data_IF_214769752886
#
_entry.id   IF_214769752886
#
_cell.length_a   1.000
_cell.length_b   1.000
_cell.length_c   1.000
_cell.angle_alpha   90.00
_cell.angle_beta   90.00
_cell.angle_gamma   90.00
#
_symmetry.space_group_name_H-M   'P 1'
#
loop_
_entity.id
_entity.type
_entity.pdbx_description
1 polymer ?
#
# COMPACT_ATOMS: atom_id res chain seq x y z
N UNK A 1 -30.55 15.97 -10.88
CA UNK A 1 -30.23 14.93 -11.06
C UNK A 1 -28.91 15.33 -10.68
N UNK A 2 -28.73 14.50 -9.58
CA UNK A 2 -27.52 14.29 -8.85
C UNK A 2 -26.44 13.50 -9.53
N UNK A 3 -25.17 13.91 -10.74
CA UNK A 3 -24.34 13.22 -11.46
C UNK A 3 -23.01 13.22 -10.42
N UNK A 4 -23.45 12.05 -9.47
CA UNK A 4 -22.54 12.00 -8.56
C UNK A 4 -22.06 10.74 -7.92
N UNK A 5 -22.33 9.72 -9.48
CA UNK A 5 -22.21 8.13 -8.45
C UNK A 5 -21.17 7.78 -10.45
N UNK A 6 -20.52 6.55 -9.82
CA UNK A 6 -19.86 6.33 -10.79
C UNK A 6 -20.80 4.96 -11.72
N UNK A 7 -21.06 5.28 -13.10
CA UNK A 7 -21.29 4.46 -13.44
C UNK A 7 -21.06 2.86 -14.20
N UNK A 8 -21.96 1.97 -13.93
CA UNK A 8 -21.97 0.67 -13.80
C UNK A 8 -20.44 -0.18 -15.16
N UNK A 9 -20.74 0.39 -16.56
CA UNK A 9 -19.88 0.26 -17.35
C UNK A 9 -18.64 0.86 -16.77
N UNK A 10 -18.53 2.65 -15.69
CA UNK A 10 -17.25 2.92 -15.64
C UNK A 10 -16.45 1.91 -14.57
N UNK A 11 -17.47 1.12 -13.93
CA UNK A 11 -16.71 0.39 -12.37
C UNK A 11 -16.15 -0.53 -12.85
N UNK A 12 -16.72 -1.67 -13.88
CA UNK A 12 -16.03 -2.35 -14.57
C UNK A 12 -15.31 -2.26 -15.53
N UNK A 13 -14.95 -1.20 -15.93
CA UNK A 13 -13.73 -0.78 -16.67
C UNK A 13 -12.69 -0.29 -15.58
N UNK A 14 -13.07 0.30 -14.21
CA UNK A 14 -11.84 0.80 -13.90
C UNK A 14 -11.36 -0.40 -13.24
N UNK A 15 -11.82 -1.46 -12.62
CA UNK A 15 -11.20 -2.25 -12.10
C UNK A 15 -10.49 -2.85 -13.26
N UNK A 16 -11.10 -3.15 -14.44
CA UNK A 16 -10.41 -4.48 -15.39
C UNK A 16 -8.97 -3.15 -16.07
N UNK A 17 -9.09 -1.96 -16.54
CA UNK A 17 -7.99 -1.56 -16.69
C UNK A 17 -7.33 -0.88 -15.80
N UNK A 18 -7.23 -1.01 -13.95
CA UNK A 18 -6.61 -1.48 -12.91
C UNK A 18 -6.19 -2.51 -12.84
N UNK A 19 -6.77 -3.31 -13.04
CA UNK A 19 -5.73 -4.89 -12.61
C UNK A 19 -5.15 -5.11 -14.25
N UNK A 20 -5.25 -4.85 -15.31
CA UNK A 20 -4.36 -5.03 -16.51
C UNK A 20 -2.81 -4.38 -16.43
N UNK A 21 -3.17 -3.08 -15.70
CA UNK A 21 -1.96 -2.02 -15.75
C UNK A 21 -1.23 -2.43 -14.44
N UNK A 22 -1.56 -3.07 -13.19
CA UNK A 22 -1.14 -3.56 -12.37
C UNK A 22 -0.56 -5.40 -12.15
N UNK A 23 -1.23 -5.72 -13.00
CA UNK A 23 -0.27 -7.38 -13.56
C UNK A 23 0.74 -7.11 -14.95
N UNK A 24 0.82 -5.77 -15.60
CA UNK A 24 1.40 -5.98 -16.86
C UNK A 24 2.64 -4.88 -16.48
N UNK A 25 2.44 -3.99 -15.57
CA UNK A 25 3.49 -2.70 -15.16
C UNK A 25 4.53 -3.49 -14.44
N UNK A 26 4.25 -4.49 -13.56
CA UNK A 26 5.88 -5.25 -13.19
C UNK A 26 6.37 -6.19 -13.86
N UNK A 27 5.99 -6.96 -15.24
CA UNK A 27 6.44 -7.54 -15.94
C UNK A 27 7.73 -6.69 -16.73
N UNK A 28 7.41 -5.42 -17.10
CA UNK A 28 8.25 -4.30 -17.78
C UNK A 28 9.21 -3.33 -16.42
N UNK A 29 9.12 -3.64 -15.32
CA UNK A 29 9.48 -2.69 -14.10
C UNK A 29 10.71 -3.70 -13.95
N UNK A 30 10.70 -5.17 -14.27
CA UNK A 30 11.59 -6.54 -13.19
C UNK A 30 12.81 -6.35 -14.28
N UNK A 31 12.20 -5.69 -15.88
CA UNK A 31 13.60 -5.72 -16.34
C UNK A 31 14.76 -4.77 -15.93
N UNK A 32 13.88 -3.31 -15.61
CA UNK A 32 14.39 -2.15 -15.11
C UNK A 32 15.25 -2.20 -13.41
N UNK A 33 15.05 -3.13 -12.79
CA UNK A 33 15.34 -3.85 -11.65
C UNK A 33 16.64 -3.51 -10.96
N UNK A 34 17.44 -4.27 -12.20
CA UNK A 34 19.04 -4.53 -12.31
C UNK A 34 19.78 -2.71 -12.61
N UNK A 35 18.83 -2.09 -13.62
CA UNK A 35 19.42 -0.79 -13.32
C UNK A 35 19.24 0.10 -12.48
N UNK A 36 18.33 0.05 -11.48
CA UNK A 36 17.98 0.43 -10.04
C UNK A 36 18.96 0.77 -8.98
N UNK A 37 19.93 -0.24 -9.18
CA UNK A 37 21.42 -0.52 -8.49
C UNK A 37 20.16 -1.29 -6.89
N UNK A 38 19.01 -1.18 -6.82
CA UNK A 38 18.43 -1.79 -5.19
C UNK A 38 18.41 -3.32 -5.69
N UNK A 39 18.65 -4.17 -4.53
CA UNK A 39 18.37 -5.38 -4.10
C UNK A 39 16.62 -5.88 -4.27
N UNK A 40 16.49 -6.73 -4.73
CA UNK A 40 15.07 -6.97 -4.81
C UNK A 40 14.31 -7.20 -3.26
N UNK A 41 15.21 -7.11 -2.56
CA UNK A 41 14.86 -7.90 -0.84
C UNK A 41 14.52 -6.62 -0.51
N UNK A 42 15.49 -5.63 -0.73
CA UNK A 42 15.24 -4.30 -0.03
C UNK A 42 14.10 -3.38 -1.09
N UNK A 43 13.93 -3.28 -2.54
CA UNK A 43 13.10 -2.55 -2.91
C UNK A 43 13.09 -3.49 -4.18
N UNK A 44 11.69 -4.09 -4.55
CA UNK A 44 11.42 -4.46 -6.08
C UNK A 44 10.63 -3.53 -6.59
N UNK A 45 10.95 -3.17 -7.61
CA UNK A 45 10.11 -2.10 -8.73
C UNK A 45 8.75 -2.54 -8.96
N UNK A 46 8.61 -3.55 -9.25
CA UNK A 46 7.30 -4.56 -9.68
C UNK A 46 6.28 -3.96 -8.60
N UNK A 47 6.61 -3.80 -7.21
CA UNK A 47 5.96 -3.24 -6.27
C UNK A 47 5.20 -2.10 -6.43
N UNK A 48 5.65 -1.29 -7.43
CA UNK A 48 5.40 0.20 -8.13
C UNK A 48 4.04 -0.01 -9.13
N UNK A 49 3.78 -1.07 -9.19
CA UNK A 49 2.95 -1.28 -10.65
C UNK A 49 1.68 -1.43 -10.27
N UNK A 50 0.89 -1.75 -8.59
CA UNK A 50 -0.38 -1.08 -8.57
C UNK A 50 -0.60 0.16 -7.84
N UNK A 51 0.61 0.86 -7.57
CA UNK A 51 0.53 2.75 -7.32
C UNK A 51 0.19 3.35 -8.65
N UNK A 52 1.01 2.80 -9.92
CA UNK A 52 1.39 3.25 -11.58
C UNK A 52 -0.07 2.75 -12.01
N UNK A 53 -1.00 1.95 -11.73
CA UNK A 53 -2.47 1.50 -12.45
C UNK A 53 -3.41 2.45 -11.56
N UNK A 54 -3.28 2.41 -10.39
CA UNK A 54 -3.67 3.48 -9.68
C UNK A 54 -3.99 5.13 -10.00
N UNK A 55 -2.34 5.49 -10.16
CA UNK A 55 -2.60 6.53 -10.48
C UNK A 55 -2.44 6.79 -12.60
N UNK A 56 -2.81 5.67 -13.29
CA UNK A 56 -3.22 6.07 -14.19
C UNK A 56 -4.91 6.04 -14.46
N UNK A 57 -5.50 5.41 -13.70
CA UNK A 57 -6.74 5.55 -13.82
C UNK A 57 -7.53 6.56 -13.28
N UNK A 58 -7.03 6.94 -11.86
CA UNK A 58 -6.77 8.48 -11.45
C UNK A 58 -7.10 9.72 -12.21
N UNK A 59 -6.19 9.77 -13.35
CA UNK A 59 -6.48 10.28 -14.21
C UNK A 59 -7.26 10.24 -15.55
N UNK A 60 -7.70 8.69 -15.91
CA UNK A 60 -8.39 8.63 -16.74
C UNK A 60 -9.85 8.53 -16.56
N UNK A 61 -10.11 8.36 -16.16
CA UNK A 61 -11.45 8.43 -15.38
C UNK A 61 -11.94 9.10 -14.29
N UNK A 62 -13.46 10.06 -14.46
CA UNK A 62 -13.89 11.87 -14.54
C UNK A 62 -13.89 11.84 -13.24
N UNK A 63 -14.51 10.99 -12.26
CA UNK A 63 -14.91 10.67 -10.97
C UNK A 63 -13.98 11.24 -9.56
N UNK A 64 -13.05 11.82 -9.58
CA UNK A 64 -12.11 11.58 -9.02
C UNK A 64 -12.17 12.11 -7.44
N UNK A 65 -13.41 12.58 -6.82
CA UNK A 65 -14.35 12.60 -5.43
C UNK A 65 -14.17 10.91 -4.96
N UNK A 66 -15.06 10.09 -6.28
CA UNK A 66 -15.65 8.71 -5.65
C UNK A 66 -14.13 8.12 -5.55
N UNK A 67 -12.87 8.01 -6.76
CA UNK A 67 -11.44 7.73 -7.17
C UNK A 67 -10.49 8.30 -5.56
N UNK A 68 -10.87 9.15 -5.21
CA UNK A 68 -10.12 9.48 -3.93
C UNK A 68 -10.67 9.29 -2.54
N UNK A 69 -11.93 8.80 -2.92
CA UNK A 69 -12.62 8.02 -1.54
C UNK A 69 -11.94 7.47 -0.34
N UNK A 70 -10.70 6.62 -0.94
CA UNK A 70 -10.10 5.71 -0.07
C UNK A 70 -8.93 6.90 0.35
N UNK A 71 -8.74 7.52 -0.01
CA UNK A 71 -7.22 8.14 0.63
C UNK A 71 -7.27 9.99 1.08
N UNK A 72 -7.77 9.46 2.81
CA UNK A 72 -7.83 10.73 3.36
C UNK A 72 -6.84 10.52 4.17
N UNK A 73 -5.96 11.87 4.66
CA UNK A 73 -4.33 11.98 5.15
C UNK A 73 -4.88 12.08 6.37
N UNK A 74 -6.51 11.85 7.26
CA UNK A 74 -6.99 12.23 8.61
C UNK A 74 -6.80 11.23 9.17
N UNK A 75 -6.06 11.28 10.64
CA UNK A 75 -6.02 10.10 12.07
C UNK A 75 -7.25 10.52 12.66
N UNK A 76 -7.85 9.65 13.56
CA UNK A 76 -8.69 9.60 14.34
C UNK A 76 -8.23 8.67 15.27
N UNK A 77 -9.38 8.19 16.00
CA UNK A 77 -9.19 7.14 17.63
C UNK A 77 -9.64 5.78 16.46
N UNK A 78 -10.46 5.69 16.00
CA UNK A 78 -10.86 4.69 15.32
C UNK A 78 -9.62 3.76 14.15
N UNK A 79 -8.60 4.89 13.69
CA UNK A 79 -7.52 4.56 12.68
C UNK A 79 -6.56 4.40 13.61
N UNK A 80 -6.50 4.76 14.94
CA UNK A 80 -5.21 4.67 16.06
C UNK A 80 -5.39 3.17 16.40
N UNK A 81 -6.52 2.70 16.77
CA UNK A 81 -6.89 1.38 17.07
C UNK A 81 -6.53 0.17 15.72
N UNK A 82 -7.32 0.69 14.51
CA UNK A 82 -6.32 -0.18 14.03
C UNK A 82 -5.24 -0.19 13.40
N UNK A 83 -4.46 0.79 13.55
CA UNK A 83 -3.06 0.59 13.67
C UNK A 83 -2.66 -0.02 14.52
N UNK A 84 -3.10 -0.18 15.63
CA UNK A 84 -2.25 -1.00 16.76
C UNK A 84 -2.92 -2.65 16.35
N UNK A 85 -4.30 -2.61 15.70
CA UNK A 85 -4.57 -4.25 15.69
C UNK A 85 -3.07 -4.73 14.49
N UNK A 86 -3.16 -3.54 12.99
CA UNK A 86 -2.36 -3.76 12.21
C UNK A 86 -0.68 -3.94 12.17
N UNK A 87 -0.53 -3.79 13.60
CA UNK A 87 1.09 -4.22 14.17
C UNK A 87 0.80 -5.38 15.18
N UNK A 88 -0.34 -5.66 15.93
CA UNK A 88 -0.56 -6.80 16.97
C UNK A 88 -0.61 -8.30 15.88
N UNK A 89 -1.37 -8.39 14.69
CA UNK A 89 -1.95 -9.60 14.11
C UNK A 89 -1.12 -10.16 13.27
N UNK A 90 0.08 -9.12 12.93
CA UNK A 90 1.28 -9.69 12.29
C UNK A 90 2.49 -10.45 13.68
N UNK A 91 2.25 -10.24 14.65
CA UNK A 91 2.97 -10.46 15.65
C UNK A 91 2.42 -11.95 16.44
N UNK A 92 1.00 -12.35 16.42
CA UNK A 92 0.51 -13.09 16.79
C UNK A 92 0.52 -14.45 15.68
N UNK A 93 0.63 -13.78 13.68
CA UNK A 93 0.90 -15.15 12.55
C UNK A 93 2.25 -15.43 13.05
N UNK A 94 3.18 -14.13 13.25
CA UNK A 94 4.72 -15.25 13.23
C UNK A 94 5.27 -15.69 14.55
N UNK A 95 4.21 -15.28 15.62
CA UNK A 95 4.66 -16.26 17.29
C UNK A 95 4.15 -17.74 16.50
N UNK A 96 2.86 -17.92 16.27
CA UNK A 96 1.97 -19.21 15.86
C UNK A 96 3.24 -19.62 14.73
N UNK A 97 3.93 -19.24 13.98
CA UNK A 97 4.89 -19.23 12.91
C UNK A 97 6.19 -20.11 14.20
N UNK A 98 7.10 -19.38 14.67
CA UNK A 98 7.99 -19.29 15.53
C UNK A 98 7.91 -20.72 16.44
N UNK A 99 7.00 -20.82 16.94
CA UNK A 99 6.22 -21.82 18.37
C UNK A 99 6.34 -22.97 16.97
N UNK A 100 5.52 -23.17 15.70
CA UNK A 100 5.41 -24.27 14.79
C UNK A 100 6.93 -24.86 13.94
N UNK A 101 7.81 -23.73 14.50
CA UNK A 101 9.36 -23.80 13.49
C UNK A 101 9.73 -25.13 14.59
N UNK A 102 9.64 -24.32 16.21
CA UNK A 102 10.82 -24.89 17.29
C UNK A 102 9.77 -26.24 17.34
N UNK A 103 8.55 -26.71 16.92
CA UNK A 103 8.09 -27.88 17.44
C UNK A 103 7.73 -28.81 16.32
N UNK A 104 8.47 -28.76 14.99
CA UNK A 104 8.13 -29.75 13.79
C UNK A 104 9.10 -29.04 12.82
N UNK A 105 10.25 -28.57 13.31
CA UNK A 105 11.81 -28.10 12.27
C UNK A 105 12.71 -28.03 12.99
N UNK A 106 13.68 -27.54 12.14
CA UNK A 106 15.49 -27.32 13.22
C UNK A 106 15.48 -26.06 13.42
N UNK A 107 14.34 -25.64 14.47
CA UNK A 107 14.38 -24.30 14.68
C UNK A 107 14.07 -22.92 13.30
N UNK A 108 14.30 -21.65 13.73
CA UNK A 108 14.56 -20.95 12.36
C UNK A 108 15.68 -19.85 13.37
N UNK A 109 16.29 -19.79 12.26
CA UNK A 109 17.67 -18.53 11.77
C UNK A 109 17.23 -16.80 11.89
N UNK A 110 17.46 -16.35 13.00
CA UNK A 110 17.34 -14.79 13.17
C UNK A 110 18.33 -14.41 12.09
N UNK A 111 17.89 -13.40 11.25
CA UNK A 111 18.60 -12.36 10.51
C UNK A 111 19.37 -11.70 11.56
N UNK A 112 20.48 -11.81 10.90
CA UNK A 112 22.05 -11.22 11.66
C UNK A 112 22.40 -10.16 11.51
N UNK A 113 22.70 -8.80 11.29
CA UNK A 113 22.70 -7.75 11.22
C UNK A 113 24.09 -7.58 10.89
N UNK A 114 24.83 -8.60 10.76
CA UNK A 114 26.32 -8.54 10.31
C UNK A 114 26.65 -9.27 9.00
N UNK A 115 25.76 -10.52 8.87
CA UNK A 115 26.00 -11.34 7.52
C UNK A 115 25.24 -10.66 6.79
N UNK A 116 24.14 -9.78 6.77
CA UNK A 116 23.24 -9.03 5.61
C UNK A 116 24.62 -7.88 4.67
N UNK A 117 24.02 -8.31 3.59
CA UNK A 117 24.86 -7.10 2.44
C UNK A 117 23.93 -5.51 2.59
N UNK A 118 23.15 -5.53 3.41
CA UNK A 118 22.36 -4.26 3.42
C UNK A 118 22.44 -4.34 5.24
N UNK A 119 21.25 -2.55 5.25
CA UNK A 119 21.36 -2.52 6.76
C UNK A 119 19.94 -3.01 7.06
N UNK A 120 19.93 -3.63 8.58
CA UNK A 120 18.46 -3.48 8.43
C UNK A 120 17.49 -2.77 8.26
N UNK A 121 17.99 -1.11 8.63
CA UNK A 121 17.49 0.23 8.52
C UNK A 121 17.14 0.30 6.97
N UNK A 122 17.84 -0.03 5.98
CA UNK A 122 17.77 -0.03 4.72
C UNK A 122 16.69 -1.31 4.09
N UNK A 123 16.42 -2.32 4.86
CA UNK A 123 15.66 -3.49 4.22
C UNK A 123 13.91 -2.64 4.93
N UNK A 124 14.05 -1.91 6.44
CA UNK A 124 13.04 -1.39 6.83
C UNK A 124 12.22 -0.67 5.83
N UNK A 125 12.92 0.67 5.75
CA UNK A 125 12.38 1.35 4.45
C UNK A 125 12.01 0.87 3.44
N UNK A 126 12.92 0.14 2.80
CA UNK A 126 12.50 -0.33 1.54
C UNK A 126 10.92 -1.26 1.79
N UNK A 127 10.84 -1.95 2.62
CA UNK A 127 9.61 -2.38 2.83
C UNK A 127 8.01 -1.63 3.46
N UNK A 128 8.62 -0.60 3.47
CA UNK A 128 7.78 0.37 4.06
C UNK A 128 7.04 0.99 2.78
N UNK A 129 8.47 1.52 1.91
CA UNK A 129 8.02 1.65 0.44
C UNK A 129 7.08 0.94 -0.15
N UNK A 130 7.58 -0.21 -0.71
CA UNK A 130 7.03 -1.23 -0.63
C UNK A 130 5.47 -1.45 -0.59
N UNK A 131 5.61 -1.57 0.51
CA UNK A 131 3.89 -1.62 1.24
C UNK A 131 2.96 -0.33 1.20
N UNK A 132 3.59 0.55 1.22
CA UNK A 132 2.80 2.23 0.61
C UNK A 132 2.50 2.13 -0.74
N UNK A 133 3.26 1.38 -1.97
CA UNK A 133 2.83 1.35 -3.09
C UNK A 133 2.14 0.53 -3.48
N UNK A 134 2.12 -0.65 -3.07
CA UNK A 134 1.00 -2.00 -3.16
C UNK A 134 -0.38 -1.66 -2.41
N UNK A 135 -0.12 -1.34 -1.59
CA UNK A 135 -1.76 -0.80 -0.58
C UNK A 135 -2.35 0.54 -0.95
N UNK A 136 -1.59 1.51 -1.26
CA UNK A 136 -2.30 2.72 -2.35
C UNK A 136 -3.25 2.08 -3.33
N UNK A 137 -2.34 1.45 -4.08
CA UNK A 137 -3.11 0.34 -5.40
C UNK A 137 -4.77 -0.35 -4.61
N UNK A 138 -4.02 -0.87 -3.71
CA UNK A 138 -5.27 -2.45 -3.75
C UNK A 138 -6.46 -1.89 -2.55
N UNK A 139 -5.86 -1.16 -1.75
CA UNK A 139 -7.10 -1.10 -0.60
C UNK A 139 -7.03 0.69 -0.34
N UNK A 140 -6.35 1.38 -0.64
CA UNK A 140 -6.53 2.87 -0.52
C UNK A 140 -7.57 3.13 -2.19
N UNK A 141 -6.96 2.37 -3.33
CA UNK A 141 -7.96 2.84 -4.31
C UNK A 141 -8.81 1.89 -4.61
N UNK A 142 -8.46 0.66 -4.84
CA UNK A 142 -9.26 -0.34 -5.53
C UNK A 142 -10.58 -0.90 -4.75
N UNK A 143 -10.04 -0.71 -3.56
CA UNK A 143 -11.23 -1.36 -2.36
C UNK A 143 -12.33 -0.68 -2.34
N UNK A 144 -12.28 0.72 -2.51
CA UNK A 144 -13.07 1.89 -2.43
C UNK A 144 -14.17 1.73 -3.91
N UNK A 145 -13.12 1.46 -5.04
CA UNK A 145 -13.91 1.54 -6.16
C UNK A 145 -14.94 -0.27 -5.99
N UNK A 146 -14.71 -0.87 -5.36
CA UNK A 146 -15.22 -1.77 -5.32
C UNK A 146 -16.41 -1.74 -4.55
N UNK A 147 -16.41 -1.44 -2.94
CA UNK A 147 -17.17 -0.90 -2.57
C UNK A 147 -17.98 0.00 -2.99
N UNK A 148 -18.13 0.90 -3.98
CA UNK A 148 -19.16 1.77 -4.35
C UNK A 148 -20.26 0.98 -5.43
N UNK A 149 -20.09 -0.44 -5.19
CA UNK A 149 -21.06 -1.10 -5.67
C UNK A 149 -21.58 -2.69 -5.34
N UNK A 150 -20.26 -3.05 -4.48
CA UNK A 150 -20.75 -4.55 -3.65
C UNK A 150 -20.28 -4.09 -1.80
N UNK A 151 -20.86 -5.28 -1.17
CA UNK A 151 -21.13 -4.91 0.30
C UNK A 151 -19.36 -5.16 1.03
N UNK A 152 -18.82 -4.51 1.68
CA UNK A 152 -17.47 -4.72 2.08
C UNK A 152 -17.06 -6.37 2.42
N UNK A 153 -17.30 -7.20 3.02
CA UNK A 153 -17.12 -7.99 2.72
C UNK A 153 -16.82 -9.09 1.12
N UNK A 154 -17.93 -8.83 -0.14
CA UNK A 154 -17.87 -9.28 -1.23
C UNK A 154 -16.76 -8.50 -1.70
N UNK A 155 -16.63 -7.21 -1.92
CA UNK A 155 -15.58 -5.96 -2.31
C UNK A 155 -14.32 -6.60 -1.47
N UNK A 156 -13.77 -6.73 -0.25
CA UNK A 156 -13.06 -7.19 0.31
C UNK A 156 -12.58 -8.85 -0.16
N UNK A 157 -13.28 -9.98 -0.78
CA UNK A 157 -13.00 -11.04 -1.81
C UNK A 157 -12.30 -10.91 -2.63
N UNK A 158 -13.31 -9.71 -3.65
CA UNK A 158 -13.25 -9.63 -4.65
C UNK A 158 -11.70 -9.14 -5.28
N UNK A 159 -11.20 -8.07 -4.39
CA UNK A 159 -9.93 -7.35 -4.33
C UNK A 159 -9.01 -8.60 -3.38
N UNK A 160 -9.28 -9.28 -2.54
CA UNK A 160 -8.53 -10.33 -2.14
C UNK A 160 -7.97 -11.43 -3.35
N UNK A 161 -8.82 -11.74 -3.99
CA UNK A 161 -8.74 -12.38 -5.48
C UNK A 161 -7.78 -11.97 -6.61
N UNK A 162 -8.33 -10.84 -7.04
CA UNK A 162 -7.18 -9.85 -7.78
C UNK A 162 -5.43 -10.03 -7.07
N UNK A 163 -5.46 -9.33 -5.83
CA UNK A 163 -3.83 -9.43 -5.13
C UNK A 163 -3.93 -10.85 -5.44
N UNK A 164 -4.39 -11.73 -5.08
CA UNK A 164 -4.04 -13.79 -4.91
C UNK A 164 -3.23 -13.43 -6.55
N UNK A 165 -3.89 -13.28 -7.90
CA UNK A 165 -3.80 -13.87 -9.09
C UNK A 165 -2.33 -12.74 -8.93
N UNK A 166 -2.16 -11.44 -8.48
CA UNK A 166 -0.76 -10.27 -8.55
C UNK A 166 0.08 -11.37 -7.94
N UNK A 167 0.27 -11.38 -7.04
CA UNK A 167 1.16 -11.44 -5.62
C UNK A 167 1.71 -13.35 -5.32
N UNK A 168 0.82 -13.93 -6.34
CA UNK A 168 1.04 -15.88 -5.77
C UNK A 168 2.06 -15.85 -6.32
N UNK A 169 3.46 -16.79 -5.29
CA UNK A 169 4.70 -16.95 -5.97
C UNK A 169 4.87 -18.51 -6.66
N UNK A 170 4.95 -18.76 -7.84
CA UNK A 170 4.60 -20.05 -8.78
C UNK A 170 6.07 -20.29 -9.39
N UNK A 171 7.63 -19.97 -8.30
CA UNK A 171 8.49 -20.25 -8.91
C UNK A 171 8.90 -21.96 -8.38
N UNK A 172 8.37 -22.08 -6.78
CA UNK A 172 9.01 -23.08 -6.07
C UNK A 172 7.73 -24.13 -5.95
N UNK A 173 7.15 -24.26 -7.69
CA UNK A 173 6.87 -25.65 -7.60
C UNK A 173 5.38 -25.27 -7.04
N UNK A 174 4.23 -26.19 -7.58
CA UNK A 174 2.69 -26.02 -7.65
C UNK A 174 2.40 -26.82 -6.22
N UNK A 175 2.74 -27.02 -5.23
CA UNK A 175 2.45 -27.18 -3.95
C UNK A 175 2.72 -26.18 -3.26
N UNK A 176 3.67 -25.48 -3.41
CA UNK A 176 4.10 -23.85 -3.01
C UNK A 176 3.31 -23.40 -3.24
N UNK A 177 2.79 -22.74 -4.62
CA UNK A 177 2.55 -21.88 -5.09
C UNK A 177 0.68 -22.23 -4.61
N UNK A 178 0.12 -23.30 -4.16
CA UNK A 178 -0.79 -23.60 -3.63
C UNK A 178 -0.96 -23.37 -2.00
N UNK A 179 0.22 -23.27 -1.13
CA UNK A 179 0.38 -22.46 0.06
C UNK A 179 0.29 -21.13 -0.34
N UNK A 180 1.47 -20.31 -1.37
CA UNK A 180 1.55 -18.76 -1.02
C UNK A 180 -0.05 -18.67 -1.87
N UNK A 181 -0.56 -19.11 -2.85
CA UNK A 181 -2.39 -19.15 -2.92
C UNK A 181 -2.87 -18.36 -1.49
N UNK A 182 -3.07 -19.61 -0.63
CA UNK A 182 -3.90 -19.38 0.54
C UNK A 182 -3.30 -18.48 1.66
N UNK A 183 -2.33 -17.92 1.88
CA UNK A 183 -1.18 -17.15 2.42
C UNK A 183 -1.28 -15.81 1.88
N UNK A 184 -1.55 -15.40 0.68
CA UNK A 184 -1.45 -14.93 0.01
C UNK A 184 -3.24 -13.44 -0.20
N UNK A 185 -4.23 -14.59 -0.39
CA UNK A 185 -5.76 -14.30 -0.45
C UNK A 185 -5.99 -13.97 1.32
N UNK A 186 -5.43 -15.20 2.39
CA UNK A 186 -5.35 -14.55 3.85
C UNK A 186 -5.05 -13.15 3.83
N UNK A 187 -3.97 -12.94 4.00
CA UNK A 187 -3.36 -11.57 3.97
C UNK A 187 -4.37 -10.50 3.45
N UNK A 188 -4.73 -10.53 2.46
CA UNK A 188 -5.62 -9.45 1.25
C UNK A 188 -6.92 -9.38 2.33
N UNK A 189 -7.32 -10.37 2.91
CA UNK A 189 -8.56 -10.84 3.99
C UNK A 189 -8.29 -9.83 4.55
N UNK A 190 -7.41 -10.33 5.52
CA UNK A 190 -6.90 -9.55 7.15
C UNK A 190 -6.59 -7.54 6.45
N UNK A 191 -6.12 -7.59 5.36
CA UNK A 191 -5.88 -5.98 5.40
C UNK A 191 -7.54 -5.16 4.63
N UNK A 192 -7.78 -5.90 4.20
CA UNK A 192 -9.43 -4.99 3.48
C UNK A 192 -10.18 -5.12 4.94
N UNK A 193 -9.99 -6.19 5.90
CA UNK A 193 -11.27 -5.97 6.78
C UNK A 193 -10.41 -5.17 8.24
N UNK A 194 -9.22 -4.93 8.65
CA UNK A 194 -8.50 -3.49 9.15
C UNK A 194 -8.85 -2.27 8.76
N UNK A 195 -8.72 -2.36 7.21
CA UNK A 195 -9.20 -1.06 6.60
C UNK A 195 -10.88 -0.36 6.87
N UNK A 196 -11.85 -1.73 6.99
CA UNK A 196 -13.24 -1.37 6.89
C UNK A 196 -13.50 -0.31 8.07
N UNK A 197 -14.75 0.44 7.95
CA UNK A 197 -15.18 1.29 8.70
C UNK A 197 -14.38 2.83 9.11
N UNK A 198 -13.24 2.69 8.31
CA UNK A 198 -11.95 4.28 8.58
C UNK A 198 -12.36 4.93 8.17
N UNK A 199 -13.43 5.15 7.61
CA UNK A 199 -13.98 6.43 6.83
C UNK A 199 -13.01 6.94 5.65
N UNK A 200 -12.49 5.80 4.56
CA UNK A 200 -11.82 6.22 3.70
C UNK A 200 -10.04 6.46 4.51
N UNK A 201 -9.87 6.14 5.41
CA UNK A 201 -8.18 6.15 5.77
C UNK A 201 -7.36 5.39 6.13
N UNK A 202 -7.78 4.52 4.90
CA UNK A 202 -6.79 2.91 4.88
C UNK A 202 -5.54 3.18 4.85
N UNK A 203 -4.69 4.00 4.23
CA UNK A 203 -3.50 3.95 3.69
C UNK A 203 -2.37 3.89 4.46
N UNK A 204 -2.49 4.60 5.94
CA UNK A 204 -1.78 4.15 7.19
C UNK A 204 -1.28 2.73 7.75
N UNK A 205 -3.01 2.39 7.80
CA UNK A 205 -3.29 0.77 8.48
C UNK A 205 -2.81 -0.16 7.25
N UNK A 206 -3.70 -0.19 6.22
CA UNK A 206 -2.53 -1.18 5.51
C UNK A 206 -1.15 -1.07 4.90
N UNK A 207 -0.80 -0.44 4.92
CA UNK A 207 0.74 -0.02 5.22
C UNK A 207 1.39 -0.25 5.66
N UNK A 208 1.06 -0.13 7.05
CA UNK A 208 1.83 -0.54 8.83
C UNK A 208 1.88 -2.17 8.63
N UNK A 209 0.45 -2.78 8.24
CA UNK A 209 0.30 -4.25 8.35
C UNK A 209 0.83 -4.97 7.29
N UNK A 210 1.12 -4.82 6.08
CA UNK A 210 1.74 -4.62 5.17
C UNK A 210 3.76 -5.00 5.19
N UNK A 211 3.84 -3.74 5.77
CA UNK A 211 5.01 -3.54 6.14
C UNK A 211 5.41 -4.40 7.07
N UNK A 212 4.76 -5.05 8.08
CA UNK A 212 5.21 -5.69 9.39
C UNK A 212 5.00 -7.28 9.03
N UNK A 213 4.14 -7.25 8.02
CA UNK A 213 4.36 -8.52 7.51
C UNK A 213 5.43 -9.29 6.20
N UNK A 214 5.82 -8.24 5.81
CA UNK A 214 6.74 -8.60 4.55
C UNK A 214 7.95 -8.68 5.40
N UNK A 215 7.94 -7.36 6.30
CA UNK A 215 9.56 -7.24 7.08
C UNK A 215 9.68 -8.62 8.03
N UNK A 216 8.57 -8.72 8.62
CA UNK A 216 8.86 -10.03 9.77
C UNK A 216 9.19 -11.28 9.07
N UNK A 217 8.38 -11.59 8.00
CA UNK A 217 8.81 -12.52 6.66
C UNK A 217 10.36 -12.50 6.47
N UNK A 218 11.22 -11.74 6.41
CA UNK A 218 12.45 -11.45 5.86
C UNK A 218 13.35 -11.57 7.19
N UNK A 219 12.81 -11.09 8.46
CA UNK A 219 13.54 -11.08 9.27
C UNK A 219 13.69 -11.86 10.19
N UNK A 220 12.48 -13.35 10.48
CA UNK A 220 12.28 -14.23 11.03
C UNK A 220 12.66 -15.43 10.36
N UNK A 221 12.57 -15.60 8.95
CA UNK A 221 12.13 -16.57 7.80
C UNK A 221 13.14 -16.21 6.55
N UNK A 222 14.06 -15.71 6.62
CA UNK A 222 15.23 -15.82 5.17
C UNK A 222 15.20 -16.91 4.58
N UNK A 223 15.51 -17.65 5.38
CA UNK A 223 16.75 -18.75 5.16
C UNK A 223 15.52 -20.11 4.85
N UNK A 224 14.30 -19.67 5.37
CA UNK A 224 12.85 -20.68 4.77
C UNK A 224 12.27 -20.04 3.34
N UNK A 225 12.94 -19.15 2.78
CA UNK A 225 12.31 -18.89 1.64
C UNK A 225 12.50 -20.13 0.47
N UNK A 226 11.45 -20.86 -0.15
CA UNK A 226 11.40 -21.84 -0.53
C UNK A 226 10.95 -23.01 -0.39
N UNK A 227 11.33 -23.69 0.85
CA UNK A 227 10.36 -24.27 1.63
C UNK A 227 9.17 -24.86 1.37
N UNK A 228 8.45 -25.74 1.65
CA UNK A 228 7.08 -26.02 1.41
C UNK A 228 6.49 -26.56 2.77
N UNK A 229 7.16 -26.78 3.93
CA UNK A 229 6.62 -26.51 5.19
C UNK A 229 6.96 -25.61 5.73
N UNK A 230 7.28 -24.40 5.07
CA UNK A 230 7.95 -23.11 5.88
C UNK A 230 6.36 -21.69 5.27
N UNK A 231 6.21 -22.23 3.92
CA UNK A 231 5.06 -22.09 3.19
C UNK A 231 3.70 -22.36 3.86
N UNK A 232 3.52 -23.73 4.08
CA UNK A 232 2.23 -24.21 4.79
C UNK A 232 1.92 -23.78 6.28
N UNK A 233 2.94 -23.55 7.04
CA UNK A 233 2.85 -22.72 8.47
C UNK A 233 2.56 -21.47 8.16
N UNK A 234 3.10 -20.48 7.33
CA UNK A 234 3.04 -19.43 6.98
C UNK A 234 1.76 -19.40 6.79
N UNK A 235 1.15 -20.08 5.50
CA UNK A 235 -0.36 -19.76 5.49
C UNK A 235 -1.32 -20.04 6.73
N UNK A 236 -0.91 -21.66 7.16
CA UNK A 236 -2.48 -22.08 7.57
C UNK A 236 -2.34 -20.89 9.02
N UNK A 237 -1.09 -20.46 9.46
CA UNK A 237 -1.14 -19.22 10.79
C UNK A 237 -2.06 -18.45 10.11
N UNK A 238 -1.78 -17.47 8.95
CA UNK A 238 -2.07 -16.28 8.23
C UNK A 238 -3.80 -16.67 7.98
N UNK A 239 -4.25 -17.90 7.84
CA UNK A 239 -5.58 -18.16 7.24
C UNK A 239 -6.58 -18.41 8.66
N UNK A 240 -5.88 -19.00 9.57
CA UNK A 240 -6.38 -19.11 11.12
C UNK A 240 -6.74 -17.78 11.68
N UNK A 241 -5.58 -16.82 11.24
CA UNK A 241 -5.89 -15.59 11.98
C UNK A 241 -7.08 -14.59 11.26
N UNK A 242 -6.67 -14.79 9.91
CA UNK A 242 -8.04 -14.04 8.88
C UNK A 242 -9.38 -14.82 9.38
N UNK A 243 -9.25 -15.95 9.37
CA UNK A 243 -10.41 -16.73 9.63
C UNK A 243 -11.51 -16.08 11.02
N UNK A 244 -10.37 -15.93 11.97
CA UNK A 244 -10.89 -15.35 13.22
C UNK A 244 -11.38 -13.74 13.30
N UNK A 245 -10.71 -13.18 12.60
CA UNK A 245 -10.50 -11.66 11.64
C UNK A 245 -11.98 -11.42 11.60
N UNK A 246 -11.92 -12.33 10.38
CA UNK A 246 -13.34 -11.99 9.32
C UNK A 246 -14.53 -12.74 9.77
N UNK A 247 -14.68 -13.67 10.77
CA UNK A 247 -15.72 -14.09 11.65
C UNK A 247 -15.63 -13.19 12.42
N UNK A 248 -14.91 -12.36 13.47
CA UNK A 248 -15.47 -11.61 14.14
C UNK A 248 -16.43 -10.15 13.54
N UNK A 249 -15.71 -9.82 12.84
CA UNK A 249 -15.98 -8.63 12.02
C UNK A 249 -17.20 -8.94 11.12
N UNK A 250 -18.01 -10.45 10.81
CA UNK A 250 -18.99 -10.92 10.50
C UNK A 250 -20.02 -10.61 12.09
N UNK A 251 -19.54 -11.63 12.52
CA UNK A 251 -20.40 -11.06 13.95
C UNK A 251 -20.58 -9.67 14.87
N UNK A 252 -19.82 -9.07 14.78
CA UNK A 252 -20.21 -7.59 15.23
C UNK A 252 -20.89 -6.90 14.07
N UNK A 253 -21.15 -7.04 12.80
CA UNK A 253 -22.02 -6.48 12.13
C UNK A 253 -23.37 -7.14 12.55
N UNK A 254 -23.53 -8.30 13.13
CA UNK A 254 -24.99 -8.86 13.40
C UNK A 254 -25.80 -8.28 14.29
N UNK A 255 -24.74 -7.93 15.28
CA UNK A 255 -25.22 -7.08 17.14
C UNK A 255 -24.92 -5.73 17.10
N UNK A 256 -23.89 -4.98 16.03
CA UNK A 256 -23.71 -3.50 15.95
C UNK A 256 -25.36 -3.01 15.22
N UNK A 257 -26.65 -2.05 15.65
CA UNK A 257 -27.23 -1.36 15.41
C UNK A 257 -27.04 -0.61 14.05
N UNK A 258 -27.65 -0.58 12.79
CA UNK A 258 -27.06 0.20 11.86
C UNK A 258 -27.56 1.44 11.60
N UNK A 259 -26.59 2.32 12.06
CA UNK A 259 -26.48 4.48 12.29
C UNK A 259 -26.51 4.55 11.07
N UNK A 260 -27.66 5.41 10.52
CA UNK A 260 -27.54 6.15 9.15
C UNK A 260 -27.04 7.20 9.17
N UNK A 261 -25.69 7.05 8.76
CA UNK A 261 -24.45 8.17 8.49
C UNK A 261 -23.14 8.37 9.03
N UNK A 262 -22.75 6.67 9.74
CA UNK A 262 -21.33 6.95 10.25
C UNK A 262 -20.62 5.38 9.78
N UNK A 263 -21.11 4.33 9.03
CA UNK A 263 -20.62 3.34 8.76
C UNK A 263 -21.81 2.72 7.20
N UNK A 264 -21.02 3.52 6.58
CA UNK A 264 -21.62 3.87 4.91
C UNK A 264 -21.51 2.38 3.87
N UNK A 265 -21.39 1.33 4.57
CA UNK A 265 -21.08 -0.48 4.27
C UNK A 265 -21.90 -0.93 3.28
N UNK A 266 -23.04 -0.46 3.13
CA UNK A 266 -24.29 -0.77 2.33
C UNK A 266 -24.47 0.15 1.09
N UNK A 267 -24.41 -0.96 -0.39
CA UNK A 267 -24.69 -0.84 -1.68
C UNK A 267 -26.43 -0.20 -1.66
N UNK A 268 -26.81 1.12 -1.98
CA UNK A 268 -27.79 1.65 -2.39
C UNK A 268 -28.50 1.09 -3.12
N UNK A 269 -28.12 -0.12 -3.87
CA UNK A 269 -29.49 -1.37 -4.28
C UNK A 269 -30.53 -1.81 -3.36
N UNK A 270 -30.80 -1.41 -2.01
CA UNK A 270 -31.15 -2.16 -1.09
C UNK A 270 -32.10 -0.78 -0.57
N UNK A 271 -32.07 0.39 -1.08
CA UNK A 271 -33.43 1.52 -0.99
C UNK A 271 -34.43 1.53 -1.52
N UNK A 272 -35.15 0.45 -1.54
CA UNK A 272 -36.26 0.04 -2.04
C UNK A 272 -37.32 0.97 -1.61
N UNK A 273 -37.03 2.47 -1.03
CA UNK A 273 -37.94 3.34 -0.63
C UNK A 273 -38.75 3.91 -1.38
N UNK A 274 -40.04 4.11 -1.89
CA UNK A 274 -40.81 5.31 -2.71
C UNK A 274 -40.02 5.72 -3.82
N UNK A 275 -40.02 5.39 -5.10
CA UNK A 275 -40.14 6.51 -5.88
C UNK A 275 -41.90 6.27 -6.55
N UNK A 276 -42.91 6.85 -5.27
CA UNK A 276 -43.77 6.79 -5.52
C UNK A 276 -44.32 8.41 -6.77
N UNK A 277 -45.52 7.79 -7.48
CA UNK A 277 -45.65 8.61 -8.72
C UNK A 277 -45.62 9.90 -9.07
N UNK A 278 -44.77 10.69 -9.51
CA UNK A 278 -45.15 11.72 -9.96
C UNK A 278 -46.11 11.88 -10.97
N UNK A 279 -47.42 12.17 -11.10
CA UNK A 279 -48.63 11.74 -11.47
C UNK A 279 -49.08 13.52 -12.24
N UNK A 280 -48.69 14.02 -13.26
CA UNK A 280 -49.17 14.68 -13.67
C UNK A 280 -50.76 15.11 -14.69
N UNK A 281 -51.02 16.18 -15.05
CA UNK A 281 -52.73 16.61 -15.53
C UNK A 281 -53.65 16.10 -14.78
N UNK A 282 -54.31 17.27 -13.64
CA UNK A 282 -55.65 17.74 -14.60
C UNK A 282 -55.65 18.89 -14.70
N UNK A 283 -56.32 19.69 -15.82
CA UNK A 283 -56.67 21.10 -15.67
C UNK A 283 -58.17 21.60 -15.10
N UNK A 284 -58.18 22.50 -14.81
CA UNK A 284 -59.57 23.43 -14.74
C UNK A 284 -59.47 24.65 -15.32
N UNK A 285 -59.62 25.26 -15.85
CA UNK A 285 -59.57 26.96 -16.35
C UNK A 285 -61.13 27.03 -15.70
N UNK A 286 -60.88 28.34 -15.01
CA UNK A 286 -61.96 29.48 -15.35
C UNK A 286 -62.06 30.86 -14.68
N UNK A 287 -61.96 32.18 -14.71
CA UNK A 287 -62.24 32.82 -15.28
C UNK A 287 -62.14 34.41 -14.52
N UNK A 288 -62.08 35.41 -15.11
CA UNK A 288 -62.47 36.63 -14.54
C UNK A 288 -63.42 37.29 -14.23
N UNK A 289 -63.33 38.25 -13.08
CA UNK A 289 -64.05 39.90 -12.84
C UNK A 289 -63.54 40.42 -11.48
N UNK A 290 -63.45 41.90 -11.99
CA UNK A 290 -62.99 42.27 -11.06
C UNK A 290 -63.72 43.82 -10.14
N UNK A 291 -63.78 44.15 -9.01
CA UNK A 291 -63.84 45.69 -8.77
C UNK A 291 -63.36 46.06 -7.48
N UNK A 292 -63.16 47.51 -6.89
CA UNK A 292 -63.46 48.11 -5.44
C UNK A 292 -64.55 48.97 -5.15
N UNK A 293 -64.33 49.43 -4.29
CA UNK A 293 -63.91 49.94 -3.38
C UNK A 293 -64.48 50.45 -1.94
N UNK A 294 -63.40 51.11 -1.06
CA UNK A 294 -63.42 51.68 0.13
C UNK A 294 -64.57 52.04 0.61
N UNK A 295 -65.15 52.58 1.91
CA UNK A 295 -64.35 53.34 2.49
C UNK A 295 -63.82 53.36 4.39
N UNK A 296 -63.24 54.12 4.75
CA UNK A 296 -62.97 55.29 6.11
C UNK A 296 -63.24 54.68 7.49
N UNK A 297 -62.51 55.27 8.58
CA UNK A 297 -62.09 56.64 8.80
C UNK A 297 -60.99 56.83 9.55
N UNK A 298 -60.46 58.07 9.81
CA UNK A 298 -59.88 59.21 10.48
C UNK A 298 -59.88 59.02 12.32
N UNK A 299 -58.85 59.96 13.15
CA UNK A 299 -57.78 60.06 12.78
C UNK A 299 -57.20 61.00 14.07
N UNK A 300 -55.93 60.91 14.69
CA UNK A 300 -55.60 62.24 15.77
C UNK A 300 -55.65 61.79 17.06
N UNK A 301 -54.79 62.21 18.37
CA UNK A 301 -54.04 63.29 18.44
C UNK A 301 -52.56 62.92 18.62
N UNK A 302 -51.84 64.30 19.03
CA UNK A 302 -50.26 63.86 20.14
C UNK A 302 -50.28 65.48 21.16
N UNK A 303 -49.08 65.95 21.58
CA UNK A 303 -47.78 65.17 21.84
C UNK A 303 -47.19 64.75 22.96
N UNK A 304 -46.28 65.31 23.51
CA UNK A 304 -45.23 66.67 23.62
C UNK A 304 -43.52 66.52 24.76
N UNK A 305 -42.33 66.91 24.31
CA UNK A 305 -41.78 67.76 25.78
C UNK A 305 -41.04 66.69 26.63
N UNK A 306 -39.62 66.80 26.93
CA UNK A 306 -38.47 67.77 26.07
C UNK A 306 -37.28 67.85 26.71
N UNK A 307 -36.06 67.96 25.65
CA UNK A 307 -34.84 68.62 25.85
C UNK A 307 -33.82 68.14 26.96
N UNK A 308 -32.50 67.71 26.63
CA UNK A 308 -31.64 69.04 25.58
C UNK A 308 -30.33 68.31 25.34
N UNK A 309 -29.56 68.87 24.65
CA UNK A 309 -28.02 67.93 24.32
C UNK A 309 -26.68 69.20 24.52
N UNK A 310 -25.88 68.75 24.39
CA UNK A 310 -24.53 69.78 23.70
C UNK A 310 -23.56 69.34 23.25
N UNK A 311 -22.78 70.24 22.16
CA UNK A 311 -21.63 69.88 21.97
C UNK A 311 -20.48 70.93 22.04
N UNK A 312 -19.30 71.01 22.54
CA UNK A 312 -17.64 71.57 21.74
C UNK A 312 -16.99 70.93 22.47
N UNK A 313 -15.61 72.12 21.84
CA UNK A 313 -14.12 71.30 21.81
C UNK A 313 -13.19 72.30 23.12
N UNK A 314 -12.19 71.79 23.32
CA UNK A 314 -11.03 72.61 23.41
C UNK A 314 -10.30 72.39 24.73
N UNK A 315 -9.21 72.38 25.24
CA UNK A 315 -8.09 72.37 25.00
C UNK A 315 -6.60 72.45 25.35
N UNK A 316 -5.36 71.61 24.85
CA UNK A 316 -4.02 71.23 25.50
C UNK A 316 -3.96 70.38 26.74
N UNK A 317 -3.24 69.69 26.82
CA UNK A 317 -1.40 69.80 26.18
C UNK A 317 -1.40 68.56 25.67
N UNK A 318 -0.56 67.80 24.70
CA UNK A 318 0.97 67.93 25.24
C UNK A 318 1.82 67.40 23.83
N UNK A 319 3.11 67.53 23.88
CA UNK A 319 4.14 66.49 22.37
C UNK A 319 4.20 65.30 22.78
N UNK A 320 4.68 64.84 21.52
CA UNK A 320 5.90 65.01 20.59
C UNK A 320 5.29 64.05 19.39
N UNK A 321 6.42 64.11 18.21
CA UNK A 321 6.41 63.57 17.12
C UNK A 321 6.84 62.00 17.25
N UNK A 322 7.02 61.31 15.85
CA UNK A 322 6.42 61.39 14.62
C UNK A 322 6.48 60.34 13.61
N UNK A 323 5.93 60.09 12.36
CA UNK A 323 5.52 59.45 11.45
C UNK A 323 6.26 59.47 10.61
N UNK A 324 6.69 57.68 9.42
CA UNK A 324 6.41 57.61 8.49
C UNK A 324 6.69 56.31 7.94
N UNK A 325 6.98 56.03 6.90
CA UNK A 325 6.89 54.78 5.57
C UNK A 325 8.05 54.41 5.20
N UNK A 326 7.81 52.96 4.81
CA UNK A 326 8.50 52.91 3.41
C UNK A 326 10.00 52.36 3.12
N UNK A 327 9.99 51.38 2.77
CA UNK A 327 11.11 51.30 1.51
C UNK A 327 12.72 50.59 1.67
N UNK A 328 13.03 49.80 0.99
CA UNK A 328 14.35 49.52 0.17
C UNK A 328 15.51 49.11 1.07
N UNK A 329 16.91 48.07 0.84
CA UNK A 329 17.67 47.79 0.52
C UNK A 329 19.16 48.93 1.27
N UNK A 330 20.37 48.11 0.87
CA UNK A 330 21.18 47.14 0.61
C UNK A 330 22.57 46.88 0.99
N UNK A 331 23.29 45.95 0.59
CA UNK A 331 24.87 45.53 1.28
C UNK A 331 25.60 46.26 2.03
N UNK A 332 26.40 46.07 2.98
CA UNK A 332 27.53 45.69 2.43
C UNK A 332 28.73 44.69 3.39
N UNK A 333 29.34 44.10 3.70
CA UNK A 333 30.67 43.96 3.14
C UNK A 333 31.76 44.87 4.18
N UNK A 334 32.98 44.21 4.40
CA UNK A 334 33.82 43.25 3.72
C UNK A 334 34.96 42.74 4.58
N UNK A 335 35.61 41.33 4.35
CA UNK A 335 36.82 40.94 3.91
C UNK A 335 37.30 39.58 4.92
N UNK A 336 37.74 38.91 4.66
CA UNK A 336 39.27 38.65 3.24
C UNK A 336 39.76 37.10 2.50
N UNK A 337 40.87 37.08 1.62
CA UNK A 337 39.64 36.22 0.56
C UNK A 337 40.70 35.53 -0.06
N UNK A 338 40.40 34.22 -0.41
CA UNK A 338 41.76 33.28 -1.65
C UNK A 338 42.60 32.78 -1.73
N UNK A 339 42.96 32.14 -1.76
CA UNK A 339 43.77 30.87 -2.84
C UNK A 339 45.01 31.29 -3.43
N UNK A 340 46.61 30.32 -3.23
CA UNK A 340 47.17 30.12 -4.47
C UNK A 340 47.85 29.03 -4.12
N UNK A 341 48.49 27.81 -4.47
CA UNK A 341 49.25 27.36 -5.71
C UNK A 341 50.77 28.06 -5.81
N UNK A 342 51.28 26.50 -6.23
CA UNK A 342 52.78 26.42 -6.24
C UNK A 342 54.01 25.75 -5.58
N UNK A 343 54.49 24.80 -5.67
CA UNK A 343 55.80 24.62 -6.19
C UNK A 343 56.66 24.27 -4.43
N UNK A 344 57.37 23.21 -4.60
CA UNK A 344 58.98 22.58 -4.49
C UNK A 344 59.70 22.98 -3.05
N UNK A 345 60.90 22.50 -2.33
CA UNK A 345 61.08 21.25 -2.77
C UNK A 345 62.41 20.63 -1.74
N UNK A 346 62.99 19.27 -2.49
CA UNK A 346 63.77 18.63 -1.67
C UNK A 346 63.77 18.19 -0.39
N UNK A 347 64.52 17.29 -0.07
CA UNK A 347 65.77 15.97 -0.55
C UNK A 347 65.42 14.64 0.03
N UNK A 348 65.77 13.78 -1.10
CA UNK A 348 66.77 12.72 -1.41
C UNK A 348 66.75 11.93 -0.44
N UNK A 349 66.60 10.31 -0.35
CA UNK A 349 67.18 9.72 -1.56
C UNK A 349 66.64 7.79 -1.33
N UNK A 350 66.64 6.89 -2.07
CA UNK A 350 68.00 6.61 -2.98
C UNK A 350 67.70 5.85 -4.15
N UNK A 351 68.24 4.89 -4.57
CA UNK A 351 68.46 3.88 -5.58
C UNK A 351 68.07 2.32 -4.37
N UNK A 352 67.60 1.30 -4.94
CA UNK A 352 67.01 0.22 -5.66
C UNK A 352 68.41 -0.65 -6.23
N UNK A 353 67.66 -1.91 -6.67
CA UNK A 353 68.53 -2.80 -6.69
C UNK A 353 67.71 -3.74 -8.23
N UNK A 354 68.06 -4.14 -9.31
CA UNK A 354 68.08 -5.23 -10.34
C UNK A 354 68.60 -6.41 -10.43
N UNK A 355 67.90 -7.90 -10.49
CA UNK A 355 68.32 -8.84 -11.36
C UNK A 355 67.91 -10.00 -11.30
N UNK A 356 66.83 -9.82 -12.52
CA UNK A 356 66.53 -11.14 -13.61
C UNK A 356 66.98 -12.52 -13.49
N UNK A 357 66.38 -12.76 -14.24
CA UNK A 357 66.27 -13.85 -15.38
C UNK A 357 66.82 -14.99 -15.72
N UNK A 358 65.97 -16.39 -15.60
CA UNK A 358 66.44 -17.22 -17.26
C UNK A 358 64.88 -17.60 -17.28
N UNK A 359 65.22 -17.87 -18.91
CA UNK A 359 63.67 -18.46 -19.52
C UNK A 359 64.52 -19.73 -20.02
N UNK A 360 63.97 -20.63 -20.09
CA UNK A 360 64.04 -21.96 -21.16
C UNK A 360 63.09 -23.16 -21.35
N UNK A 361 62.28 -23.00 -22.68
CA UNK A 361 61.42 -23.44 -23.07
C UNK A 361 62.14 -25.06 -23.58
N UNK A 362 61.26 -26.01 -23.17
CA UNK A 362 61.26 -27.24 -24.86
C UNK A 362 59.90 -27.84 -24.86
N UNK A 363 59.66 -28.36 -26.19
CA UNK A 363 58.47 -28.88 -25.87
C UNK A 363 58.88 -30.14 -26.54
N UNK A 364 57.90 -31.39 -26.21
CA UNK A 364 57.82 -32.38 -26.98
C UNK A 364 56.61 -33.41 -26.99
N UNK A 365 56.63 -34.12 -28.19
CA UNK A 365 55.41 -34.38 -28.62
C UNK A 365 54.21 -35.81 -27.50
N UNK A 366 53.25 -35.69 -27.97
CA UNK A 366 51.98 -36.90 -27.64
C UNK A 366 52.93 -37.82 -28.03
N UNK A 367 52.15 -39.00 -27.24
CA UNK A 367 52.17 -40.08 -27.42
C UNK A 367 50.65 -41.33 -27.14
N UNK A 368 50.35 -41.65 -27.95
CA UNK A 368 48.76 -42.44 -26.65
C UNK A 368 49.28 -44.21 -27.41
N UNK A 369 49.08 -45.36 -26.69
CA UNK A 369 48.92 -46.36 -26.56
C UNK A 369 48.03 -46.95 -25.57
N UNK A 370 47.36 -47.74 -25.77
CA UNK A 370 46.76 -48.99 -24.80
C UNK A 370 46.81 -50.37 -25.13
N UNK A 371 46.71 -51.28 -24.49
CA UNK A 371 46.55 -52.88 -24.87
C UNK A 371 46.21 -52.97 -23.44
N UNK A 372 45.52 -54.29 -23.80
CA UNK A 372 44.91 -55.45 -22.58
C UNK A 372 44.78 -56.95 -22.65
N UNK A 373 44.48 -57.27 -21.30
CA UNK A 373 44.34 -58.21 -20.73
C UNK A 373 43.42 -58.44 -19.32
N UNK A 374 42.44 -59.40 -19.50
CA UNK A 374 42.22 -60.73 -19.36
C UNK A 374 42.82 -60.97 -17.48
N UNK A 375 42.06 -62.15 -16.88
CA UNK A 375 40.50 -62.42 -16.92
C UNK A 375 39.73 -62.20 -15.17
N UNK A 376 38.44 -62.31 -15.70
CA UNK A 376 37.51 -62.74 -15.66
C UNK A 376 37.10 -63.64 -14.33
N UNK A 377 35.85 -64.18 -13.69
CA UNK A 377 35.17 -65.05 -13.08
C UNK A 377 34.06 -64.04 -12.25
N UNK A 378 32.80 -64.02 -12.49
CA UNK A 378 31.55 -65.07 -12.60
C UNK A 378 30.74 -65.45 -11.54
N UNK A 379 29.55 -65.00 -10.74
CA UNK A 379 28.45 -65.22 -11.64
C UNK A 379 27.67 -64.39 -11.14
N UNK A 380 26.29 -64.14 -12.00
CA UNK A 380 25.28 -63.12 -11.87
C UNK A 380 24.25 -63.96 -11.17
N UNK A 381 23.00 -64.19 -10.47
CA UNK A 381 21.77 -64.21 -10.51
C UNK A 381 20.94 -64.14 -11.73
N UNK A 382 20.39 -65.53 -11.94
CA UNK A 382 19.43 -65.60 -12.72
C UNK A 382 17.86 -66.33 -12.37
N UNK A 383 17.15 -65.87 -12.42
CA UNK A 383 15.70 -66.23 -11.94
C UNK A 383 14.85 -67.68 -12.97
N UNK A 384 13.82 -68.51 -12.45
CA UNK A 384 12.77 -68.72 -12.95
C UNK A 384 12.12 -69.79 -12.06
N UNK A 385 10.71 -70.10 -12.40
CA UNK A 385 9.50 -70.25 -11.71
C UNK A 385 9.36 -71.94 -11.59
N UNK A 386 8.76 -71.73 -10.58
CA UNK A 386 7.57 -72.89 -10.20
C UNK A 386 8.51 -74.40 -10.11
N UNK A 387 8.44 -75.52 -9.35
CA UNK A 387 8.04 -76.59 -9.46
C UNK A 387 6.96 -76.64 -8.29
N UNK A 388 6.08 -77.67 -8.43
CA UNK A 388 4.91 -78.29 -8.31
C UNK A 388 4.65 -79.47 -7.44
N UNK A 389 3.59 -79.85 -7.00
CA UNK A 389 2.91 -81.05 -5.91
C UNK A 389 3.54 -81.98 -4.96
N UNK A 390 2.67 -82.55 -4.42
CA UNK A 390 2.91 -83.56 -3.67
C UNK A 390 3.75 -83.32 -1.81
#
# INVERSE_FOLDING_TARGET
>A
MNRTRISGFQWAMTIFVFFIFAYASPLILQDFQKASGFKPFVFALNSLGPFIAAVLCIIIFKNKKEQLGGLKLGINLKVIERILLALTLPLIIFIIGMYSFNTYADSFILLQSKDLSETIWTILIGHLLMAFFIEFGFRSYLLNIVEAKLPHFFANIVVSVLYLVWDVNTAFGSTYTLFSALYVFSFSMIAGELVRGTGGRSIYIATLFHAAMSFARVFFFSEEIGDVFSMKVLAYSTASVAAVVVVLGLIMRLFTPRHKGEDDDTPLMFDTSQEEEDNPLEEHYETETAAEPKPTTKSSDAPNTSVQPEQQNDANVDEELTSKEQIKDEEKQTNETNQSIQEREATSSDTADEEKVNIENTDNEVQSSAETTTDENDVTKTSKHEDKTD
#
